data_IF_040409358959
#
_entry.id   IF_040409358959
#
_cell.length_a   1.000
_cell.length_b   1.000
_cell.length_c   1.000
_cell.angle_alpha   90.00
_cell.angle_beta   90.00
_cell.angle_gamma   90.00
#
_symmetry.space_group_name_H-M   'P 1'
#
loop_
_entity.id
_entity.type
_entity.pdbx_description
1 polymer ?
#
# COMPACT_ATOMS: atom_id res chain seq x y z
N UNK A 1 -23.75 5.79 3.65
CA UNK A 1 -22.47 6.52 4.75
C UNK A 1 -21.65 5.03 5.20
N UNK A 2 -20.17 5.89 5.24
CA UNK A 2 -19.07 4.97 6.07
C UNK A 2 -18.73 5.46 7.36
N UNK A 3 -18.76 4.70 8.14
CA UNK A 3 -17.72 5.12 9.51
C UNK A 3 -15.95 5.02 8.70
N UNK A 4 -15.31 6.24 8.71
CA UNK A 4 -13.96 5.65 8.63
C UNK A 4 -13.18 6.01 9.92
N UNK A 5 -12.06 5.28 10.03
CA UNK A 5 -11.12 5.28 11.27
C UNK A 5 -9.88 5.72 10.70
N UNK A 6 -8.74 6.34 11.51
CA UNK A 6 -7.99 6.88 11.32
C UNK A 6 -7.26 7.10 12.85
N UNK A 7 -6.00 7.05 12.93
CA UNK A 7 -4.90 7.52 14.10
C UNK A 7 -6.38 7.57 15.41
N UNK A 8 -6.65 6.28 15.43
CA UNK A 8 -7.47 6.40 17.27
C UNK A 8 -8.98 7.10 16.95
N UNK A 9 -9.17 7.05 16.17
CA UNK A 9 -10.38 8.59 16.13
C UNK A 9 -11.77 7.86 15.13
N UNK A 10 -12.71 8.15 15.01
CA UNK A 10 -13.66 7.55 13.96
C UNK A 10 -14.57 8.52 13.83
N UNK A 11 -14.95 9.04 12.39
CA UNK A 11 -16.14 9.42 11.80
C UNK A 11 -16.90 9.29 10.83
N UNK A 12 -18.23 9.86 10.37
CA UNK A 12 -19.26 9.18 9.79
C UNK A 12 -19.47 9.95 8.69
N UNK A 13 -19.10 9.43 7.25
CA UNK A 13 -19.03 10.48 6.03
C UNK A 13 -19.44 9.99 4.91
N UNK A 14 -20.04 10.51 3.90
CA UNK A 14 -20.66 9.84 2.89
C UNK A 14 -19.82 8.83 1.97
N UNK A 15 -20.86 7.90 1.10
CA UNK A 15 -19.96 6.67 0.70
C UNK A 15 -18.90 7.56 -0.20
N UNK A 16 -19.49 8.35 -0.90
CA UNK A 16 -18.12 9.13 -2.47
C UNK A 16 -17.47 9.33 -1.70
N UNK A 17 -16.97 10.34 -0.98
CA UNK A 17 -16.07 10.51 -0.13
C UNK A 17 -15.11 9.45 0.44
N UNK A 18 -15.79 8.75 0.55
CA UNK A 18 -14.73 7.37 1.47
C UNK A 18 -14.34 6.84 0.36
N UNK A 19 -14.63 6.83 -0.73
CA UNK A 19 -14.52 6.10 -2.03
C UNK A 19 -13.49 6.60 -2.76
N UNK A 20 -13.32 8.62 -2.72
CA UNK A 20 -12.85 9.54 -3.05
C UNK A 20 -11.44 9.85 -2.39
N UNK A 21 -11.71 9.52 -1.13
CA UNK A 21 -10.44 9.89 -0.20
C UNK A 21 -9.21 8.24 -0.37
N UNK A 22 -9.37 6.92 -0.46
CA UNK A 22 -8.96 5.80 -0.41
C UNK A 22 -8.14 6.01 -1.86
N UNK A 23 -9.10 6.23 -3.12
CA UNK A 23 -7.91 6.58 -4.04
C UNK A 23 -6.76 7.38 -4.23
N UNK A 24 -7.08 8.46 -3.34
CA UNK A 24 -6.27 9.95 -3.10
C UNK A 24 -5.22 9.12 -2.39
N UNK A 25 -5.28 8.40 -1.00
CA UNK A 25 -4.37 8.13 -0.41
C UNK A 25 -3.43 6.92 -1.06
N UNK A 26 -4.28 6.32 -2.49
CA UNK A 26 -3.13 5.43 -3.05
C UNK A 26 -2.41 5.96 -3.99
N UNK A 27 -2.87 7.16 -4.13
CA UNK A 27 -2.39 7.99 -5.76
C UNK A 27 -0.59 8.73 -4.39
N UNK A 28 -1.25 9.23 -3.56
CA UNK A 28 -0.08 9.94 -2.67
C UNK A 28 1.08 9.06 -2.23
N UNK A 29 1.15 7.79 -2.50
CA UNK A 29 2.05 6.78 -2.39
C UNK A 29 2.83 6.88 -3.29
N UNK A 30 2.35 7.47 -4.69
CA UNK A 30 3.61 7.07 -6.03
C UNK A 30 4.26 8.37 -5.74
N UNK A 31 3.59 9.44 -4.71
CA UNK A 31 4.65 10.99 -5.03
C UNK A 31 5.15 10.93 -3.58
N UNK A 32 5.21 9.89 -2.81
CA UNK A 32 5.47 9.84 -1.28
C UNK A 32 5.32 11.46 -0.51
N UNK A 33 3.85 11.94 -0.72
CA UNK A 33 3.69 13.17 -0.16
C UNK A 33 2.22 13.33 0.81
N UNK A 34 2.14 13.90 1.66
CA UNK A 34 1.28 13.71 2.33
C UNK A 34 0.62 15.25 2.33
N UNK A 35 -1.14 15.37 2.55
CA UNK A 35 -1.73 15.87 2.28
C UNK A 35 -2.79 16.42 3.47
N UNK A 36 -2.88 17.95 3.72
CA UNK A 36 -4.38 18.58 4.69
C UNK A 36 -5.31 18.39 3.95
N UNK A 37 -6.60 17.53 4.50
CA UNK A 37 -7.68 17.38 4.53
C UNK A 37 -8.85 17.63 5.11
N UNK A 38 -10.04 18.84 4.88
CA UNK A 38 -11.19 18.89 5.44
C UNK A 38 -12.14 18.27 4.89
N UNK A 39 -12.99 16.96 5.49
CA UNK A 39 -13.93 15.85 5.49
C UNK A 39 -15.65 16.39 6.04
N UNK A 40 -16.24 16.83 5.18
CA UNK A 40 -17.85 17.12 5.76
C UNK A 40 -18.11 15.15 6.43
N UNK A 41 -18.81 15.58 7.66
CA UNK A 41 -19.01 14.29 8.11
C UNK A 41 -20.54 15.04 9.37
N UNK A 42 -20.90 13.04 9.85
CA UNK A 42 -22.00 13.62 10.47
C UNK A 42 -21.41 13.18 11.84
N UNK A 43 -21.97 14.10 12.83
CA UNK A 43 -22.42 13.46 14.46
C UNK A 43 -23.14 12.38 14.53
N UNK A 44 -22.81 11.86 16.21
CA UNK A 44 -24.06 11.08 16.43
C UNK A 44 -25.14 11.44 16.52
N UNK A 45 -25.50 12.37 16.87
CA UNK A 45 -26.80 13.64 17.04
C UNK A 45 -27.00 14.07 15.48
N UNK A 46 -26.29 13.02 14.50
CA UNK A 46 -26.80 13.75 13.34
C UNK A 46 -26.43 15.06 12.12
N UNK A 47 -25.75 16.40 13.45
CA UNK A 47 -25.20 16.92 13.08
C UNK A 47 -24.04 17.06 11.93
N UNK A 48 -24.00 18.27 11.07
CA UNK A 48 -22.96 18.46 10.25
C UNK A 48 -21.67 18.83 11.02
N UNK A 49 -20.64 18.23 10.74
CA UNK A 49 -19.50 18.71 11.36
C UNK A 49 -17.79 18.65 10.23
N UNK A 50 -16.84 19.22 10.23
CA UNK A 50 -15.72 19.18 9.10
C UNK A 50 -14.48 18.57 9.97
N UNK A 51 -14.65 17.61 9.28
CA UNK A 51 -12.79 16.59 10.45
C UNK A 51 -12.03 16.83 9.29
N UNK A 52 -10.99 17.63 10.08
CA UNK A 52 -9.04 18.04 10.13
C UNK A 52 -8.80 16.61 10.25
N UNK A 53 -8.08 15.68 8.88
CA UNK A 53 -7.04 15.33 8.97
C UNK A 53 -5.73 15.33 7.71
N UNK A 54 -4.56 14.54 8.31
CA UNK A 54 -3.70 14.63 7.29
C UNK A 54 -3.46 13.49 6.88
N UNK A 55 -3.21 13.23 5.44
CA UNK A 55 -2.93 11.77 4.87
C UNK A 55 -1.61 11.89 4.47
N UNK A 56 -0.89 9.95 4.05
CA UNK A 56 -0.10 10.26 3.36
C UNK A 56 -0.13 8.59 2.74
N UNK A 57 1.49 8.44 2.23
CA UNK A 57 1.46 6.77 1.34
C UNK A 57 1.15 5.76 2.81
N UNK A 58 1.01 5.97 3.92
CA UNK A 58 1.50 4.95 5.25
C UNK A 58 -0.13 5.00 6.04
N UNK A 59 -1.11 6.13 5.61
CA UNK A 59 -2.27 6.40 6.33
C UNK A 59 -2.92 5.19 7.10
N UNK A 60 -3.06 4.68 7.51
CA UNK A 60 -3.59 3.50 8.48
C UNK A 60 -5.09 3.85 7.67
N UNK A 61 -6.09 3.44 7.11
CA UNK A 61 -7.60 3.99 6.99
C UNK A 61 -8.45 2.69 6.88
N UNK A 62 -9.79 2.87 7.95
CA UNK A 62 -10.58 1.53 7.55
C UNK A 62 -11.85 2.40 7.79
N UNK A 63 -12.49 1.51 6.50
CA UNK A 63 -14.17 1.92 6.25
C UNK A 63 -14.87 0.99 6.72
N UNK A 64 -16.27 1.54 7.69
CA UNK A 64 -17.13 0.11 7.54
C UNK A 64 -18.37 0.82 7.01
N UNK A 65 -19.42 0.00 6.26
CA UNK A 65 -20.39 0.20 6.09
C UNK A 65 -21.27 0.77 7.31
N UNK A 66 -22.07 2.21 7.57
CA UNK A 66 -22.96 1.99 8.89
C UNK A 66 -24.17 2.24 8.17
N UNK A 67 -24.99 2.15 8.57
CA UNK A 67 -27.08 2.43 8.29
C UNK A 67 -26.88 3.91 9.32
N UNK A 68 -27.17 4.71 8.45
CA UNK A 68 -27.69 6.19 9.41
C UNK A 68 -29.20 6.56 9.18
N UNK A 69 -29.37 7.07 9.94
CA UNK A 69 -31.05 8.14 9.86
C UNK A 69 -30.74 9.34 9.91
N UNK A 70 -29.52 9.91 9.64
CA UNK A 70 -29.34 11.08 8.79
C UNK A 70 -29.14 11.53 7.63
N UNK A 71 -29.19 12.37 7.12
CA UNK A 71 -29.05 12.83 5.55
C UNK A 71 -27.25 12.73 5.67
N UNK A 72 -26.98 12.48 4.19
CA UNK A 72 -25.25 12.69 3.82
C UNK A 72 -24.94 14.11 3.64
N UNK A 73 -24.02 13.94 4.40
CA UNK A 73 -23.65 15.74 4.28
C UNK A 73 -23.22 16.63 2.77
N UNK A 74 -23.31 18.20 2.52
CA UNK A 74 -22.99 18.09 0.71
C UNK A 74 -21.65 17.64 1.21
N UNK A 75 -21.38 17.01 -0.40
CA UNK A 75 -20.03 16.58 -0.60
C UNK A 75 -19.47 17.73 -2.23
N UNK A 76 -20.68 18.39 -2.59
CA UNK A 76 -19.91 18.39 -4.40
C UNK A 76 -18.71 18.95 -4.57
N UNK A 77 -18.25 19.85 -3.44
CA UNK A 77 -16.73 20.58 -3.97
C UNK A 77 -15.98 19.83 -3.52
N UNK A 78 -15.87 19.42 -2.16
CA UNK A 78 -14.86 18.27 -1.62
C UNK A 78 -14.74 17.28 -2.73
N UNK A 79 -15.98 16.74 -3.00
CA UNK A 79 -15.64 15.20 -4.07
C UNK A 79 -15.24 15.24 -5.23
N UNK A 80 -15.59 16.87 -5.80
CA UNK A 80 -14.27 17.27 -6.87
C UNK A 80 -12.95 17.20 -6.96
N UNK A 81 -12.50 18.45 -5.77
CA UNK A 81 -11.25 18.32 -5.35
C UNK A 81 -10.68 17.53 -5.00
N UNK A 82 -11.26 16.15 -4.50
CA UNK A 82 -10.57 15.09 -3.97
C UNK A 82 -10.28 14.18 -5.32
N UNK A 83 -11.18 14.13 -6.51
CA UNK A 83 -10.64 13.62 -7.99
C UNK A 83 -10.07 14.02 -8.40
N UNK A 84 -10.06 15.83 -8.66
CA UNK A 84 -9.08 16.54 -9.41
C UNK A 84 -7.69 16.47 -9.01
N UNK A 85 -7.24 16.15 -7.52
CA UNK A 85 -5.99 16.26 -6.93
C UNK A 85 -5.59 14.29 -7.18
N UNK A 86 -6.63 13.91 -7.09
CA UNK A 86 -6.00 12.19 -7.69
C UNK A 86 -5.75 12.38 -8.61
N UNK A 87 -6.26 12.53 -9.77
CA UNK A 87 -6.24 12.71 -11.12
C UNK A 87 -4.53 13.27 -11.31
N UNK A 88 -4.21 14.41 -10.87
CA UNK A 88 -3.00 15.21 -11.23
C UNK A 88 -1.78 14.64 -10.23
N UNK A 89 -1.92 13.79 -9.33
CA UNK A 89 -1.02 12.66 -8.51
C UNK A 89 -0.55 11.87 -9.71
N UNK A 90 -1.77 10.83 -10.18
CA UNK A 90 -1.25 9.63 -11.42
C UNK A 90 -0.68 10.20 -12.61
N UNK A 91 -0.90 11.33 -13.09
CA UNK A 91 -0.07 12.14 -14.20
C UNK A 91 1.15 12.54 -14.57
N UNK A 92 1.43 12.86 -12.85
CA UNK A 92 2.94 12.84 -12.39
C UNK A 92 3.82 11.66 -12.21
N UNK A 93 3.34 10.59 -11.95
CA UNK A 93 3.63 9.33 -11.66
C UNK A 93 4.66 8.79 -12.99
N UNK A 94 6.14 9.00 -12.74
CA UNK A 94 6.66 8.54 -14.36
C UNK A 94 6.52 7.26 -14.28
N UNK A 95 6.39 6.44 -15.36
CA UNK A 95 6.31 5.09 -15.86
C UNK A 95 7.54 3.80 -14.70
N UNK A 96 7.19 2.65 -13.69
CA UNK A 96 8.38 2.41 -13.32
C UNK A 96 9.19 2.14 -14.15
N UNK A 97 10.52 2.40 -13.50
CA UNK A 97 11.80 2.61 -14.57
C UNK A 97 11.91 0.68 -14.53
N UNK A 98 11.32 0.06 -15.08
CA UNK A 98 12.15 -1.15 -15.14
C UNK A 98 13.60 -0.98 -15.53
N UNK A 99 14.39 -0.67 -14.52
CA UNK A 99 15.67 -0.73 -14.46
C UNK A 99 16.05 -2.56 -15.15
N UNK A 100 16.06 -2.42 -16.85
CA UNK A 100 16.45 -3.54 -17.44
C UNK A 100 18.07 -3.33 -16.93
N UNK A 101 17.87 -4.41 -16.28
CA UNK A 101 19.54 -5.23 -16.44
C UNK A 101 20.25 -5.37 -17.36
N UNK A 102 20.75 -4.47 -17.93
CA UNK A 102 21.59 -4.45 -19.25
C UNK A 102 22.64 -5.81 -18.72
N UNK A 103 22.35 -7.09 -18.80
CA UNK A 103 23.39 -7.89 -18.86
C UNK A 103 24.34 -7.10 -20.04
N UNK A 104 24.90 -6.35 -19.49
CA UNK A 104 26.40 -6.44 -20.19
C UNK A 104 27.09 -7.63 -20.12
N UNK A 105 27.37 -7.94 -21.28
CA UNK A 105 28.03 -9.74 -21.37
C UNK A 105 29.34 -9.23 -20.47
N UNK A 106 29.19 -9.71 -19.26
CA UNK A 106 30.42 -9.91 -18.44
C UNK A 106 31.04 -11.74 -18.98
N UNK A 107 31.62 -11.34 -19.93
CA UNK A 107 32.59 -12.37 -20.06
C UNK A 107 33.24 -13.24 -18.77
N UNK A 108 32.69 -13.47 -18.47
CA UNK A 108 33.18 -14.63 -17.41
C UNK A 108 34.47 -15.55 -17.23
N UNK A 109 34.95 -15.41 -18.60
CA UNK A 109 36.11 -16.04 -19.26
C UNK A 109 37.17 -15.51 -18.87
N UNK A 110 37.58 -14.32 -18.68
CA UNK A 110 38.45 -13.50 -17.78
C UNK A 110 39.07 -13.71 -16.46
N UNK A 111 38.20 -14.59 -15.09
CA UNK A 111 38.23 -14.49 -14.04
C UNK A 111 38.99 -15.56 -14.07
N UNK A 112 40.35 -15.15 -14.48
CA UNK A 112 41.88 -16.39 -14.13
C UNK A 112 42.47 -15.69 -12.96
N UNK A 113 42.09 -15.00 -11.99
CA UNK A 113 42.84 -14.55 -10.48
C UNK A 113 41.44 -14.15 -9.83
N UNK A 114 42.01 -14.77 -8.72
CA UNK A 114 40.67 -15.21 -7.22
C UNK A 114 41.13 -13.93 -6.60
N UNK A 115 41.88 -12.51 -6.83
CA UNK A 115 42.63 -11.31 -6.37
C UNK A 115 41.95 -10.43 -6.33
N UNK A 116 40.49 -10.16 -7.60
CA UNK A 116 40.44 -9.20 -7.83
C UNK A 116 38.42 -8.76 -8.06
N UNK A 117 38.04 -9.60 -7.10
CA UNK A 117 36.65 -9.28 -6.42
C UNK A 117 36.29 -8.14 -5.27
N UNK A 118 35.33 -7.64 -5.72
CA UNK A 118 35.18 -6.27 -4.71
C UNK A 118 35.25 -6.90 -3.54
N UNK A 119 35.31 -6.31 -2.32
CA UNK A 119 35.18 -7.06 -0.92
C UNK A 119 34.20 -7.07 -0.56
N UNK A 120 32.72 -6.46 -1.25
CA UNK A 120 31.80 -6.20 -0.52
C UNK A 120 30.90 -8.35 -0.22
N UNK A 121 31.30 -9.04 -1.12
CA UNK A 121 30.37 -10.18 -1.84
C UNK A 121 31.32 -11.39 -0.34
N UNK A 122 31.68 -10.84 0.81
CA UNK A 122 32.17 -11.58 1.52
C UNK A 122 31.46 -12.19 2.96
N UNK A 123 30.04 -11.99 2.51
CA UNK A 123 29.19 -12.70 3.88
C UNK A 123 27.98 -13.14 3.23
N UNK A 124 27.92 -14.47 2.50
CA UNK A 124 26.59 -15.49 2.33
C UNK A 124 27.53 -16.63 3.02
N UNK A 125 27.29 -17.54 3.76
CA UNK A 125 27.14 -18.55 4.10
C UNK A 125 26.84 -19.54 2.95
N UNK A 126 26.65 -20.33 1.55
CA UNK A 126 25.87 -20.94 1.54
C UNK A 126 25.54 -22.81 2.38
N UNK A 127 24.68 -22.39 2.93
CA UNK A 127 23.58 -23.99 3.43
C UNK A 127 23.30 -24.71 2.32
N UNK A 128 24.28 -25.98 2.35
CA UNK A 128 24.54 -26.62 1.08
C UNK A 128 23.12 -27.79 1.05
N UNK A 129 23.13 -27.69 -0.05
CA UNK A 129 21.49 -28.60 -0.53
C UNK A 129 22.17 -30.12 -0.83
N UNK A 130 22.44 -30.77 0.12
CA UNK A 130 22.90 -32.14 -0.55
C UNK A 130 23.04 -32.82 0.27
N UNK A 131 21.29 -33.29 0.81
CA UNK A 131 21.26 -34.90 1.65
C UNK A 131 20.03 -35.25 1.54
N UNK A 132 19.65 -35.55 0.53
CA UNK A 132 18.84 -36.15 0.04
C UNK A 132 19.13 -37.83 0.27
N UNK A 133 18.27 -38.90 1.11
CA UNK A 133 18.18 -40.10 0.88
C UNK A 133 17.32 -40.19 0.39
N UNK A 134 17.27 -41.37 -0.65
CA UNK A 134 16.41 -42.17 -1.22
C UNK A 134 14.83 -42.45 -0.53
N UNK A 135 14.03 -42.90 -1.30
CA UNK A 135 12.74 -43.58 -0.68
C UNK A 135 12.88 -45.06 -0.13
N UNK A 136 12.25 -44.80 1.24
CA UNK A 136 11.41 -46.33 1.74
C UNK A 136 9.65 -45.90 1.33
N UNK A 137 9.19 -46.99 0.44
CA UNK A 137 7.90 -47.04 0.74
C UNK A 137 7.19 -47.97 1.92
N UNK A 138 6.34 -47.30 2.65
CA UNK A 138 6.19 -48.70 4.34
C UNK A 138 4.49 -47.93 4.67
N UNK A 139 3.67 -48.91 4.43
CA UNK A 139 1.92 -48.95 4.33
C UNK A 139 1.86 -49.23 6.59
N UNK A 140 0.92 -49.07 6.68
CA UNK A 140 0.01 -49.56 7.58
C UNK A 140 -0.56 -48.72 8.78
N UNK A 141 -1.43 -48.24 8.71
CA UNK A 141 -2.40 -48.62 10.07
C UNK A 141 -2.43 -48.51 11.45
N UNK A 142 -2.78 -47.22 12.67
CA UNK A 142 -3.64 -48.28 13.96
C UNK A 142 -3.84 -46.96 14.52
N UNK A 143 -5.24 -47.00 14.98
CA UNK A 143 -5.70 -46.24 15.89
C UNK A 143 -5.29 -47.07 17.48
N UNK A 144 -5.18 -45.15 17.91
CA UNK A 144 -5.97 -45.57 19.67
C UNK A 144 -6.25 -44.02 20.04
#
# INVERSE_FOLDING_TARGET
>A
MRRISYSGTSFLTADAITDALFQLVTALNSSQTTQSLNLPAITLTGNPIIVKLIVGPWSELISVPEDSLWDEPNITEILAFLRDRTHALQQHTPPPAYSEIATTDFDITDITDVTDLPRAFLTAEFVDSSTLPMLAVGNHSGLR
#
